data_IF_268743644937
#
_entry.id   IF_268743644937
#
_cell.length_a   1.000
_cell.length_b   1.000
_cell.length_c   1.000
_cell.angle_alpha   90.00
_cell.angle_beta   90.00
_cell.angle_gamma   90.00
#
_symmetry.space_group_name_H-M   'P 1'
#
loop_
_entity.id
_entity.type
_entity.pdbx_description
1 polymer ?
#
# COMPACT_ATOMS: atom_id res chain seq x y z
N UNK A 1 -2.54 24.78 2.33
CA UNK A 1 -1.32 24.97 2.28
C UNK A 1 -1.40 24.97 0.37
N UNK A 2 -0.78 25.67 -0.11
CA UNK A 2 -0.51 25.63 -1.62
C UNK A 2 1.12 24.89 -1.68
N UNK A 3 1.54 23.91 -2.02
CA UNK A 3 3.00 23.86 -2.69
C UNK A 3 3.41 24.39 -3.26
N UNK A 4 4.01 25.90 -3.73
CA UNK A 4 4.20 26.24 -5.15
C UNK A 4 5.62 25.97 -5.01
N UNK A 5 6.28 25.05 -5.81
CA UNK A 5 7.23 24.62 -6.44
C UNK A 5 7.50 25.70 -7.27
N UNK A 6 8.39 26.61 -6.79
CA UNK A 6 8.83 27.43 -7.76
C UNK A 6 10.46 26.73 -8.78
N UNK A 7 9.98 26.92 -10.06
CA UNK A 7 11.26 26.08 -11.16
C UNK A 7 12.21 27.36 -11.60
N UNK A 8 13.15 26.67 -11.27
CA UNK A 8 14.52 27.48 -11.29
C UNK A 8 15.09 26.86 -12.87
N UNK A 9 15.32 27.53 -14.14
CA UNK A 9 15.82 27.10 -15.18
C UNK A 9 17.21 27.26 -15.16
N UNK A 10 18.10 25.94 -14.95
CA UNK A 10 19.35 25.69 -14.95
C UNK A 10 19.93 25.84 -16.40
N UNK A 11 20.51 27.04 -17.15
CA UNK A 11 21.82 26.81 -18.34
C UNK A 11 22.50 26.11 -17.98
N UNK A 12 22.96 24.95 -18.32
CA UNK A 12 24.64 24.19 -18.61
C UNK A 12 24.74 23.96 -20.32
N UNK A 13 25.62 24.22 -20.36
CA UNK A 13 26.47 23.86 -22.33
C UNK A 13 27.01 22.54 -22.17
N UNK A 14 26.97 22.28 -23.32
CA UNK A 14 27.63 20.89 -24.17
C UNK A 14 28.76 21.05 -24.29
N UNK A 15 29.34 19.52 -23.75
CA UNK A 15 30.88 19.19 -24.03
C UNK A 15 30.47 17.62 -24.65
N UNK A 16 31.56 17.48 -25.62
CA UNK A 16 30.74 16.41 -25.71
C UNK A 16 31.96 15.01 -25.77
N UNK A 17 32.28 13.87 -26.54
CA UNK A 17 32.16 12.78 -25.82
C UNK A 17 33.59 12.22 -25.84
N UNK A 18 34.28 11.19 -24.86
CA UNK A 18 35.33 10.73 -24.75
C UNK A 18 35.55 9.32 -24.84
N UNK A 19 36.29 8.83 -25.88
CA UNK A 19 36.30 7.31 -26.03
C UNK A 19 36.20 5.75 -25.02
N UNK A 20 35.57 4.70 -25.56
CA UNK A 20 35.37 3.47 -25.03
C UNK A 20 36.69 2.93 -24.50
N UNK A 21 37.18 2.99 -23.14
CA UNK A 21 38.06 1.73 -23.02
C UNK A 21 37.60 0.52 -23.05
N UNK A 22 38.51 -0.37 -23.63
CA UNK A 22 38.34 -2.12 -23.43
C UNK A 22 38.16 -2.50 -22.21
N UNK A 23 37.61 -3.34 -22.25
CA UNK A 23 37.29 -4.79 -20.94
C UNK A 23 37.70 -6.08 -21.34
N UNK A 24 38.79 -6.12 -20.93
CA UNK A 24 39.33 -7.52 -20.63
C UNK A 24 38.75 -8.68 -19.90
N UNK A 25 37.94 -9.52 -20.64
CA UNK A 25 37.15 -10.67 -20.72
C UNK A 25 38.02 -11.82 -19.33
N UNK A 26 37.52 -11.69 -18.21
CA UNK A 26 38.42 -12.70 -17.54
C UNK A 26 37.69 -14.21 -17.33
N UNK A 27 37.57 -15.13 -18.04
CA UNK A 27 36.64 -16.01 -17.93
C UNK A 27 37.07 -17.28 -16.60
N UNK A 28 36.12 -17.16 -15.84
CA UNK A 28 36.53 -17.79 -14.68
C UNK A 28 35.86 -19.16 -14.92
N UNK A 29 35.87 -20.36 -14.23
CA UNK A 29 35.74 -21.63 -14.96
C UNK A 29 34.83 -22.23 -13.63
N UNK A 30 33.41 -22.82 -13.96
CA UNK A 30 32.56 -23.32 -13.76
C UNK A 30 32.86 -24.51 -12.85
N UNK A 31 32.79 -24.41 -11.28
CA UNK A 31 32.69 -26.01 -10.68
C UNK A 31 31.30 -26.40 -10.74
N UNK A 32 31.24 -27.60 -10.99
CA UNK A 32 30.76 -28.07 -10.71
C UNK A 32 30.04 -28.91 -8.76
N UNK A 33 28.34 -28.75 -8.83
CA UNK A 33 28.46 -28.98 -7.40
C UNK A 33 28.31 -30.56 -7.36
N UNK A 34 28.11 -31.33 -6.37
CA UNK A 34 28.02 -32.89 -6.08
C UNK A 34 26.94 -33.28 -5.67
N UNK A 35 25.99 -34.16 -5.93
CA UNK A 35 25.22 -34.69 -6.02
C UNK A 35 24.65 -34.60 -4.47
N UNK A 36 23.07 -34.83 -3.76
CA UNK A 36 22.87 -35.04 -2.71
C UNK A 36 22.28 -36.51 -2.76
N UNK A 37 22.86 -36.94 -1.42
CA UNK A 37 22.49 -38.76 -1.46
C UNK A 37 20.65 -39.52 -0.88
N UNK A 38 20.51 -40.48 -1.92
CA UNK A 38 19.47 -41.13 -2.16
C UNK A 38 18.53 -40.98 -0.28
N UNK A 39 17.39 -40.78 -0.13
CA UNK A 39 16.81 -41.26 1.27
C UNK A 39 15.51 -41.94 0.80
N UNK A 40 15.18 -43.05 0.85
CA UNK A 40 14.44 -44.07 0.45
C UNK A 40 12.90 -43.70 1.29
N UNK A 41 11.59 -44.58 1.07
CA UNK A 41 10.34 -44.68 1.48
C UNK A 41 10.35 -44.99 2.68
N UNK A 42 9.26 -44.63 3.71
CA UNK A 42 8.03 -45.11 4.59
C UNK A 42 6.97 -44.82 3.87
N UNK A 43 6.18 -45.78 4.12
CA UNK A 43 5.07 -45.79 4.31
C UNK A 43 4.53 -45.71 5.78
N UNK A 44 3.09 -45.28 5.80
CA UNK A 44 2.31 -45.77 6.56
C UNK A 44 0.93 -44.90 6.84
N UNK A 45 0.02 -44.34 5.81
CA UNK A 45 -1.42 -44.90 5.98
C UNK A 45 -1.85 -45.15 7.53
N UNK A 46 -3.13 -43.58 7.72
CA UNK A 46 -4.25 -44.07 8.39
C UNK A 46 -4.98 -42.88 8.03
N UNK A 47 -6.09 -43.04 7.96
CA UNK A 47 -7.51 -42.70 7.27
C UNK A 47 -8.12 -42.40 8.58
N UNK A 48 -9.90 -42.30 8.85
CA UNK A 48 -10.19 -41.01 9.21
C UNK A 48 -11.21 -41.24 10.35
N UNK A 49 -11.03 -40.37 11.08
CA UNK A 49 -12.34 -40.86 12.55
C UNK A 49 -13.50 -39.47 12.18
N UNK A 50 -14.20 -40.06 10.97
CA UNK A 50 -15.63 -38.86 11.77
C UNK A 50 -16.69 -39.18 12.98
N UNK A 51 -16.26 -37.98 13.29
CA UNK A 51 -17.67 -37.91 14.20
C UNK A 51 -18.44 -36.30 13.88
N UNK A 52 -19.43 -37.41 13.78
CA UNK A 52 -21.01 -36.28 13.36
C UNK A 52 -21.50 -35.84 14.26
N UNK A 53 -21.69 -35.23 14.82
CA UNK A 53 -22.49 -34.59 15.72
C UNK A 53 -23.75 -33.37 14.80
N UNK A 54 -24.88 -34.33 15.27
CA UNK A 54 -25.86 -33.67 14.66
C UNK A 54 -26.47 -32.54 15.45
N UNK A 55 -26.84 -31.44 15.45
CA UNK A 55 -27.93 -30.28 16.26
C UNK A 55 -29.26 -30.30 15.81
N UNK A 56 -29.70 -30.50 17.13
CA UNK A 56 -31.39 -29.97 16.04
C UNK A 56 -31.86 -28.71 15.64
N UNK A 57 -32.27 -28.51 14.87
CA UNK A 57 -33.20 -26.84 14.69
C UNK A 57 -34.42 -26.61 15.62
N UNK A 58 -34.40 -25.42 16.27
CA UNK A 58 -35.37 -25.15 17.11
C UNK A 58 -36.10 -23.71 16.11
N UNK A 59 -37.20 -23.78 15.82
CA UNK A 59 -38.16 -22.95 15.26
C UNK A 59 -39.22 -22.12 16.33
N UNK A 60 -39.26 -20.78 16.34
CA UNK A 60 -40.31 -20.06 16.78
C UNK A 60 -39.82 -18.57 16.39
N UNK A 61 -40.66 -17.85 14.94
CA UNK A 61 -42.04 -17.63 15.24
C UNK A 61 -42.53 -16.74 16.69
N UNK A 62 -42.30 -15.55 16.38
CA UNK A 62 -43.14 -14.52 17.25
C UNK A 62 -43.11 -13.10 16.31
N UNK A 63 -44.56 -13.08 15.34
CA UNK A 63 -45.00 -11.79 15.36
C UNK A 63 -45.34 -11.04 16.01
N UNK A 64 -44.93 -10.13 16.72
CA UNK A 64 -45.75 -9.18 17.32
C UNK A 64 -46.30 -7.44 16.26
N UNK A 65 -46.90 -7.45 15.60
CA UNK A 65 -47.13 -5.90 14.74
C UNK A 65 -47.54 -5.18 16.15
N UNK A 66 -46.60 -4.30 16.39
CA UNK A 66 -47.24 -2.92 17.07
C UNK A 66 -48.21 -2.15 15.65
N UNK A 67 -49.18 -1.25 15.86
CA UNK A 67 -49.54 -0.46 14.97
C UNK A 67 -48.88 0.84 15.83
N UNK A 68 -48.23 1.86 15.23
CA UNK A 68 -47.73 2.95 15.39
C UNK A 68 -48.31 4.09 14.82
N UNK A 69 -49.11 5.13 15.37
CA UNK A 69 -50.03 6.85 14.75
C UNK A 69 -48.64 7.16 13.88
N UNK A 70 -49.49 7.64 12.42
CA UNK A 70 -48.86 8.09 11.33
C UNK A 70 -48.87 9.60 12.06
N UNK A 71 -47.27 10.20 12.17
CA UNK A 71 -46.83 11.41 12.27
C UNK A 71 -46.16 12.02 11.16
N UNK A 72 -47.16 13.06 10.74
CA UNK A 72 -46.71 14.26 10.16
C UNK A 72 -45.16 13.74 9.10
N UNK A 73 -45.48 13.51 7.66
CA UNK A 73 -44.23 12.78 7.20
C UNK A 73 -43.73 14.29 6.15
N UNK A 74 -44.36 15.33 6.43
CA UNK A 74 -44.23 16.78 5.68
C UNK A 74 -42.92 17.54 5.95
N UNK A 75 -42.69 17.52 7.39
CA UNK A 75 -42.45 18.72 8.20
C UNK A 75 -40.53 18.14 8.77
N UNK A 76 -40.11 16.87 8.40
CA UNK A 76 -39.20 16.29 8.64
C UNK A 76 -38.39 16.35 7.83
N UNK A 77 -38.09 17.04 6.44
CA UNK A 77 -37.52 16.78 5.08
C UNK A 77 -37.02 17.80 5.30
N UNK A 78 -37.02 18.81 5.51
CA UNK A 78 -36.15 20.64 5.43
C UNK A 78 -34.84 20.30 6.39
N UNK A 79 -34.74 19.47 7.12
CA UNK A 79 -33.74 19.45 8.51
C UNK A 79 -32.23 18.48 8.85
N UNK A 80 -32.43 17.61 7.79
CA UNK A 80 -31.68 16.57 7.73
C UNK A 80 -29.95 16.74 6.20
N UNK A 81 -29.65 17.49 6.11
CA UNK A 81 -28.74 17.78 5.28
C UNK A 81 -27.52 18.03 5.55
N UNK A 82 -27.84 18.96 6.76
CA UNK A 82 -26.44 19.75 7.20
C UNK A 82 -25.71 18.53 8.15
N UNK A 83 -26.33 17.90 9.05
CA UNK A 83 -25.82 17.16 9.99
C UNK A 83 -24.66 15.93 9.90
N UNK A 84 -25.07 15.84 8.27
CA UNK A 84 -23.92 14.35 7.69
C UNK A 84 -22.62 14.55 7.62
N UNK A 85 -22.65 16.20 7.27
CA UNK A 85 -21.13 16.85 6.70
C UNK A 85 -20.40 16.98 8.01
N UNK A 86 -20.73 17.36 8.86
CA UNK A 86 -20.52 17.55 10.50
C UNK A 86 -19.85 16.59 11.13
N UNK A 87 -20.97 15.08 10.71
CA UNK A 87 -20.48 14.07 11.71
C UNK A 87 -18.90 13.75 11.02
N UNK A 88 -19.07 13.34 9.58
CA UNK A 88 -17.58 13.09 8.78
C UNK A 88 -16.76 13.97 9.26
N UNK A 89 -16.85 15.05 8.77
CA UNK A 89 -15.30 15.95 9.81
C UNK A 89 -15.11 15.80 11.19
N UNK A 90 -16.06 15.58 12.12
CA UNK A 90 -15.62 14.93 13.45
C UNK A 90 -14.98 13.72 13.37
N UNK A 91 -15.24 12.71 12.71
CA UNK A 91 -14.80 11.56 12.44
C UNK A 91 -13.25 11.03 12.05
N UNK A 92 -13.27 12.25 10.83
CA UNK A 92 -11.90 12.29 10.52
C UNK A 92 -10.96 13.02 11.79
N UNK A 93 -11.52 13.84 11.98
CA UNK A 93 -10.68 14.48 13.58
C UNK A 93 -10.18 13.72 14.84
N UNK A 94 -11.35 13.10 14.65
CA UNK A 94 -11.20 11.74 15.71
C UNK A 94 -9.97 11.01 15.50
N UNK A 95 -10.04 10.73 14.14
CA UNK A 95 -8.93 9.87 13.76
C UNK A 95 -7.82 10.14 13.43
N UNK A 96 -7.50 11.37 12.94
CA UNK A 96 -6.39 11.83 12.92
C UNK A 96 -5.73 11.82 14.35
N UNK A 97 -6.90 12.70 15.59
CA UNK A 97 -6.23 12.65 16.97
C UNK A 97 -5.65 11.74 17.44
N UNK A 98 -6.68 10.17 16.74
CA UNK A 98 -5.70 9.00 17.66
C UNK A 98 -4.61 8.59 16.72
N UNK A 99 -4.47 9.17 15.26
CA UNK A 99 -3.10 8.45 14.38
C UNK A 99 -1.86 9.04 15.24
N UNK A 100 -2.18 10.60 15.86
CA UNK A 100 -1.51 11.62 16.06
C UNK A 100 -1.01 11.30 17.44
N UNK A 101 -2.09 10.78 18.62
CA UNK A 101 -1.49 9.89 19.83
C UNK A 101 -0.76 8.89 19.91
N UNK A 102 -0.93 8.25 19.17
CA UNK A 102 0.13 6.94 18.73
C UNK A 102 1.73 7.45 18.21
N UNK A 103 1.90 8.43 18.26
CA UNK A 103 3.12 8.71 18.24
C UNK A 103 3.98 8.87 19.39
N UNK A 104 5.33 7.65 18.96
CA UNK A 104 6.29 8.08 20.08
C UNK A 104 7.44 8.45 19.88
N UNK A 105 8.59 8.56 20.58
CA UNK A 105 9.81 9.15 20.66
C UNK A 105 10.07 8.09 18.88
N UNK A 106 10.14 7.24 18.49
CA UNK A 106 10.63 6.22 17.31
C UNK A 106 9.74 7.02 16.03
N UNK A 107 9.08 7.53 16.40
CA UNK A 107 8.47 8.10 14.98
C UNK A 107 9.24 9.93 14.51
N UNK A 108 9.87 10.08 15.60
CA UNK A 108 11.13 11.10 15.44
C UNK A 108 11.38 11.00 14.22
N UNK A 109 11.91 11.86 13.04
CA UNK A 109 12.24 11.79 11.82
C UNK A 109 13.84 12.41 12.35
N UNK A 110 14.98 12.11 11.94
CA UNK A 110 16.50 11.89 11.92
C UNK A 110 17.49 12.02 11.08
N UNK A 111 18.20 12.18 10.59
CA UNK A 111 19.14 12.08 9.26
C UNK A 111 19.14 10.23 9.57
N UNK A 112 19.22 9.84 10.17
CA UNK A 112 19.44 8.59 9.42
C UNK A 112 18.22 7.32 10.27
N UNK A 113 17.31 7.65 11.14
CA UNK A 113 16.55 6.50 11.11
C UNK A 113 15.47 5.95 10.36
N UNK A 114 15.06 4.49 10.79
CA UNK A 114 13.98 3.92 9.77
C UNK A 114 12.33 4.64 10.69
N UNK A 115 12.01 4.95 9.13
CA UNK A 115 10.42 5.48 9.71
C UNK A 115 9.62 4.42 9.85
N UNK A 116 8.59 4.57 10.98
CA UNK A 116 7.31 3.60 11.39
C UNK A 116 6.56 3.66 9.88
N UNK A 117 5.65 2.58 10.91
CA UNK A 117 4.32 2.11 10.36
C UNK A 117 3.75 3.46 10.69
N UNK A 118 3.30 4.13 11.90
CA UNK A 118 2.83 5.07 11.94
C UNK A 118 2.99 6.20 11.66
N UNK A 119 4.37 6.46 11.60
CA UNK A 119 4.30 8.26 10.36
C UNK A 119 3.87 7.76 8.97
N UNK A 120 4.29 6.88 8.40
CA UNK A 120 3.41 6.47 7.49
C UNK A 120 2.26 6.64 7.19
N UNK A 121 1.37 6.08 7.99
CA UNK A 121 0.08 5.74 8.06
C UNK A 121 -0.36 7.65 8.17
N UNK A 122 0.25 8.46 9.30
CA UNK A 122 -0.22 9.67 9.15
C UNK A 122 0.13 10.35 7.99
N UNK A 123 0.80 10.71 7.36
CA UNK A 123 1.54 11.05 5.91
C UNK A 123 0.65 10.58 5.20
N UNK A 124 0.48 9.15 4.92
CA UNK A 124 -0.71 9.13 3.66
C UNK A 124 -2.13 9.87 4.08
N UNK A 125 -2.47 9.78 5.54
CA UNK A 125 -3.51 10.64 6.11
C UNK A 125 -3.55 11.61 5.49
N UNK A 126 -2.52 12.55 5.50
CA UNK A 126 -2.15 13.75 5.27
C UNK A 126 -2.93 13.91 3.60
N UNK A 127 -1.79 13.05 2.84
CA UNK A 127 -1.67 12.46 0.99
C UNK A 127 -3.60 12.91 0.90
N UNK A 128 -3.75 12.05 1.82
CA UNK A 128 -5.73 11.40 1.16
C UNK A 128 -6.43 12.96 1.37
N UNK A 129 -6.07 13.67 2.30
CA UNK A 129 -6.75 14.53 2.19
C UNK A 129 -6.80 15.96 0.91
N UNK A 130 -5.48 15.92 0.58
CA UNK A 130 -4.58 16.80 -0.22
C UNK A 130 -5.34 16.37 -1.72
N UNK A 131 -5.64 14.77 -1.51
CA UNK A 131 -5.46 13.79 -2.98
C UNK A 131 -6.31 13.36 -3.51
N UNK A 132 -7.81 13.89 -3.28
CA UNK A 132 -8.79 12.97 -2.90
C UNK A 132 -9.45 11.86 -3.62
N UNK A 133 -8.71 11.77 -5.11
CA UNK A 133 -8.71 11.69 -6.39
C UNK A 133 -7.99 9.58 -6.11
N UNK A 134 -7.46 10.07 -5.26
CA UNK A 134 -6.47 8.78 -4.63
C UNK A 134 -6.81 7.89 -3.70
N UNK A 135 -6.96 6.80 -3.40
CA UNK A 135 -7.28 6.20 -1.94
C UNK A 135 -5.75 5.85 -1.92
N UNK A 136 -5.26 6.09 -0.71
CA UNK A 136 -4.17 5.42 -0.01
C UNK A 136 -4.87 4.51 1.38
N UNK A 137 -4.09 3.07 1.77
CA UNK A 137 -4.70 2.55 2.37
C UNK A 137 -3.33 2.42 3.65
N UNK A 138 -3.79 2.11 4.83
CA UNK A 138 -2.90 2.16 5.88
C UNK A 138 -2.30 0.99 5.47
N UNK A 139 -0.92 1.11 6.54
CA UNK A 139 0.23 -0.08 6.29
C UNK A 139 -0.41 -1.07 6.82
N UNK A 140 -1.36 -1.41 7.77
CA UNK A 140 -2.11 -2.57 7.93
C UNK A 140 -3.10 -3.33 7.03
N UNK A 141 -3.46 -2.54 6.27
CA UNK A 141 -4.18 -2.87 5.14
C UNK A 141 -3.36 -4.79 4.88
N UNK A 142 -2.35 -4.65 4.45
CA UNK A 142 -1.71 -5.79 3.89
C UNK A 142 -1.57 -6.70 5.02
N UNK A 143 -0.36 -6.27 6.21
CA UNK A 143 -0.09 -7.63 7.24
C UNK A 143 -1.73 -7.77 8.17
N UNK A 144 -2.70 -6.93 8.18
CA UNK A 144 -3.96 -7.63 8.93
C UNK A 144 -5.14 -7.82 8.05
N UNK A 145 -5.55 -7.29 6.91
CA UNK A 145 -6.53 -7.28 6.24
C UNK A 145 -6.44 -8.52 5.01
N UNK A 146 -5.48 -8.64 4.60
CA UNK A 146 -5.00 -9.36 3.24
C UNK A 146 -5.02 -11.01 3.86
N UNK A 147 -3.83 -10.32 4.60
CA UNK A 147 -3.23 -11.92 4.99
C UNK A 147 -4.49 -12.65 6.35
N UNK A 148 -5.20 -11.98 6.53
CA UNK A 148 -6.11 -12.64 7.46
C UNK A 148 -7.49 -13.29 6.79
N UNK A 149 -7.62 -12.41 5.29
CA UNK A 149 -8.14 -13.23 4.62
C UNK A 149 -8.15 -14.36 3.40
N UNK A 150 -6.85 -14.26 3.04
CA UNK A 150 -5.99 -15.20 2.52
C UNK A 150 -6.05 -16.70 3.79
N UNK A 151 -5.87 -16.80 5.45
CA UNK A 151 -5.86 -17.70 5.98
C UNK A 151 -7.30 -17.76 6.37
N UNK A 152 -8.28 -17.19 6.04
CA UNK A 152 -9.82 -17.85 6.19
C UNK A 152 -10.54 -18.59 5.19
N UNK A 153 -9.51 -18.18 3.87
CA UNK A 153 -10.30 -18.73 2.81
C UNK A 153 -9.27 -20.08 2.88
N UNK A 154 -9.06 -21.15 3.58
CA UNK A 154 -8.53 -22.40 3.54
C UNK A 154 -9.89 -23.28 3.98
N UNK A 155 -10.94 -22.46 4.07
CA UNK A 155 -12.02 -23.60 4.20
C UNK A 155 -13.00 -23.18 2.56
N UNK A 156 -12.87 -23.64 1.49
CA UNK A 156 -13.06 -24.06 0.33
C UNK A 156 -14.24 -23.44 -0.26
N UNK A 157 -14.45 -22.04 0.09
CA UNK A 157 -15.10 -21.09 -0.89
C UNK A 157 -14.92 -20.35 -1.97
N UNK A 158 -15.56 -20.33 -2.29
CA UNK A 158 -15.26 -19.55 -3.36
C UNK A 158 -15.27 -17.73 -3.39
N UNK A 159 -14.03 -16.93 -2.98
CA UNK A 159 -13.84 -15.82 -2.82
C UNK A 159 -14.53 -14.75 -3.64
N UNK A 160 -15.23 -13.85 -2.40
CA UNK A 160 -15.94 -12.96 -3.55
C UNK A 160 -15.28 -11.20 -2.81
N UNK A 161 -16.12 -10.51 -3.59
CA UNK A 161 -15.81 -9.04 -3.25
C UNK A 161 -16.19 -8.55 -2.16
N UNK A 162 -17.24 -9.28 -1.50
CA UNK A 162 -17.69 -8.75 0.05
C UNK A 162 -16.94 -9.58 0.91
N UNK A 163 -15.54 -9.88 0.68
CA UNK A 163 -14.79 -10.52 1.64
C UNK A 163 -13.69 -10.00 1.41
N UNK A 164 -13.77 -8.91 1.13
CA UNK A 164 -12.30 -7.67 0.97
C UNK A 164 -13.38 -6.66 1.26
N UNK A 165 -13.74 -5.97 2.82
CA UNK A 165 -14.14 -4.82 2.99
C UNK A 165 -12.95 -4.00 3.35
N UNK A 166 -12.31 -3.43 2.20
CA UNK A 166 -11.52 -2.70 2.60
C UNK A 166 -11.47 -0.75 2.84
N UNK A 167 -10.89 -0.49 3.84
CA UNK A 167 -10.82 1.16 3.95
C UNK A 167 -9.72 1.87 3.98
N UNK A 168 -10.14 2.92 3.22
CA UNK A 168 -8.61 3.57 3.05
C UNK A 168 -7.86 4.19 4.78
N UNK A 169 -7.04 4.88 4.51
CA UNK A 169 -6.60 6.05 5.89
C UNK A 169 -7.67 6.90 6.07
N UNK A 170 -8.88 7.40 5.73
CA UNK A 170 -9.75 8.41 5.92
C UNK A 170 -10.85 7.56 6.57
N UNK A 171 -10.78 6.46 6.23
CA UNK A 171 -12.01 5.37 6.68
C UNK A 171 -13.22 5.22 5.61
N UNK A 172 -13.03 5.94 4.55
CA UNK A 172 -13.75 5.69 3.27
C UNK A 172 -13.54 4.25 2.75
N UNK A 173 -14.99 3.69 3.20
CA UNK A 173 -14.91 2.01 2.16
C UNK A 173 -14.47 2.21 0.67
N UNK A 174 -13.62 1.14 0.09
CA UNK A 174 -13.56 1.18 -0.75
C UNK A 174 -14.50 0.97 -1.80
N UNK A 175 -14.89 1.58 -3.06
CA UNK A 175 -15.63 1.15 -4.10
C UNK A 175 -15.05 0.12 -5.09
N UNK A 176 -14.79 -0.75 -5.28
CA UNK A 176 -14.46 -2.16 -6.17
C UNK A 176 -14.67 -1.96 -7.75
N UNK A 177 -16.06 -0.68 -7.91
CA UNK A 177 -16.40 -0.78 -9.08
C UNK A 177 -15.92 1.47 -9.98
N UNK A 178 -15.23 1.76 -8.86
CA UNK A 178 -14.35 2.84 -9.14
C UNK A 178 -12.81 2.88 -9.75
N UNK A 179 -12.46 4.02 -10.45
CA UNK A 179 -11.78 3.77 -11.06
C UNK A 179 -10.01 4.72 -10.81
N UNK A 180 -10.72 5.37 -9.05
CA UNK A 180 -9.82 5.43 -8.06
C UNK A 180 -8.28 5.16 -8.17
N UNK A 181 -7.43 5.26 -8.43
CA UNK A 181 -5.89 5.11 -7.91
C UNK A 181 -5.50 4.80 -6.93
N UNK A 182 -5.16 2.99 -6.54
CA UNK A 182 -5.21 2.86 -4.90
C UNK A 182 -3.58 3.07 -4.99
N UNK A 183 -2.67 3.52 -3.75
CA UNK A 183 -1.38 3.57 -2.90
C UNK A 183 -1.73 3.33 -2.14
N UNK A 184 -0.45 2.00 -1.34
CA UNK A 184 -0.62 1.19 -0.06
C UNK A 184 1.13 1.29 -0.30
N UNK A 185 1.71 1.10 1.08
CA UNK A 185 3.09 0.83 1.15
C UNK A 185 2.84 -0.95 2.61
N UNK A 186 3.91 -1.52 1.98
CA UNK A 186 4.36 -2.93 2.69
C UNK A 186 5.28 -3.10 2.73
N UNK A 187 5.73 -3.43 3.81
CA UNK A 187 6.54 -4.32 4.81
C UNK A 187 6.91 -5.28 4.55
N UNK A 188 7.76 -5.64 3.64
CA UNK A 188 8.63 -7.07 3.20
C UNK A 188 9.54 -7.94 4.15
N UNK A 189 9.02 -8.77 4.23
CA UNK A 189 9.91 -9.00 5.33
C UNK A 189 10.44 -8.40 6.54
N UNK A 190 9.96 -7.02 7.30
CA UNK A 190 9.82 -6.54 8.22
C UNK A 190 11.30 -5.67 8.25
N UNK A 191 11.88 -5.39 7.17
CA UNK A 191 13.07 -5.28 6.90
C UNK A 191 13.42 -4.11 5.18
N UNK A 192 12.00 -3.99 4.36
CA UNK A 192 12.12 -3.28 3.80
C UNK A 192 10.64 -2.60 3.14
N UNK A 193 10.40 -1.60 2.89
CA UNK A 193 9.38 -0.83 3.01
C UNK A 193 9.49 -1.02 1.11
N UNK A 194 8.32 -0.97 0.26
CA UNK A 194 8.26 -0.85 -1.09
C UNK A 194 7.02 -0.59 -1.26
N UNK A 195 6.12 0.45 -1.84
CA UNK A 195 5.10 1.19 -2.21
C UNK A 195 4.47 0.34 -3.55
N UNK A 196 3.15 0.43 -3.88
CA UNK A 196 2.17 -0.03 -4.94
C UNK A 196 1.83 0.66 -5.13
N UNK A 197 1.28 0.72 -6.30
CA UNK A 197 0.48 1.59 -7.09
C UNK A 197 -0.43 0.70 -7.96
N UNK A 198 -1.64 0.86 -7.35
CA UNK A 198 -2.83 0.02 -8.60
C UNK A 198 -3.56 1.17 -9.46
N UNK A 199 -3.01 0.91 -10.72
CA UNK A 199 -4.14 2.19 -11.69
C UNK A 199 -4.45 1.09 -12.51
N UNK A 200 -5.89 1.58 -12.19
CA UNK A 200 -7.38 0.50 -13.14
C UNK A 200 -7.57 1.48 -14.98
N UNK A 201 -7.01 2.57 -14.91
CA UNK A 201 -7.34 3.26 -16.07
C UNK A 201 -5.72 4.04 -17.17
N UNK A 202 -5.75 4.46 -17.95
CA UNK A 202 -6.36 3.68 -18.90
C UNK A 202 -6.26 2.18 -19.64
N UNK A 203 -4.88 1.91 -18.71
CA UNK A 203 -4.57 0.30 -18.64
C UNK A 203 -4.52 -0.55 -17.40
N UNK A 204 -5.61 -1.40 -16.73
CA UNK A 204 -4.62 -1.77 -15.47
C UNK A 204 -3.30 -2.23 -15.09
N UNK A 205 -2.41 -1.49 -14.69
CA UNK A 205 -1.56 -1.95 -14.06
C UNK A 205 -1.16 -2.17 -12.52
N UNK A 206 -0.48 -3.22 -11.86
CA UNK A 206 -0.02 -3.20 -10.59
C UNK A 206 1.85 -2.71 -10.67
N UNK A 207 1.97 -1.38 -10.09
CA UNK A 207 3.34 -0.81 -10.18
C UNK A 207 4.13 -1.11 -8.85
N UNK A 208 4.99 -1.63 -8.90
CA UNK A 208 5.78 -2.12 -7.65
C UNK A 208 7.38 -1.00 -7.80
N UNK A 209 7.24 0.05 -6.81
CA UNK A 209 7.96 0.84 -6.58
C UNK A 209 8.79 0.58 -5.36
N UNK A 210 10.46 -0.39 -5.84
CA UNK A 210 11.13 -0.49 -4.90
C UNK A 210 12.36 0.43 -4.90
N UNK A 211 12.39 0.94 -3.96
CA UNK A 211 13.32 2.48 -3.78
C UNK A 211 15.08 1.67 -4.73
N UNK A 212 15.18 0.51 -3.46
CA UNK A 212 16.74 -0.08 -4.15
C UNK A 212 16.66 -0.49 -5.53
N UNK A 213 15.65 -0.40 -6.69
CA UNK A 213 16.03 -0.44 -8.09
C UNK A 213 15.67 -1.63 -7.91
N UNK A 214 15.43 -2.05 -9.51
CA UNK A 214 15.38 -3.77 -9.70
C UNK A 214 16.62 -4.52 -9.62
N UNK A 215 16.59 -5.19 -9.11
CA UNK A 215 17.92 -5.97 -9.10
C UNK A 215 18.54 -7.10 -10.60
N UNK A 216 19.65 -6.27 -11.07
CA UNK A 216 19.97 -6.45 -12.41
C UNK A 216 20.11 -8.24 -12.82
N UNK A 217 20.29 -8.84 -11.63
CA UNK A 217 20.45 -10.61 -11.62
C UNK A 217 18.61 -11.10 -11.71
N UNK A 218 17.63 -10.41 -11.60
CA UNK A 218 15.89 -10.91 -11.79
C UNK A 218 15.38 -10.93 -12.87
N UNK A 219 15.01 -12.26 -13.42
CA UNK A 219 14.23 -11.32 -14.87
C UNK A 219 12.48 -11.55 -14.52
N UNK A 220 12.07 -10.59 -14.54
CA UNK A 220 10.63 -10.39 -14.11
C UNK A 220 10.42 -10.12 -12.95
N UNK A 221 8.90 -9.56 -12.84
CA UNK A 221 7.92 -9.40 -11.47
C UNK A 221 8.22 -11.02 -11.12
N UNK A 222 8.29 -11.58 -9.65
CA UNK A 222 8.20 -12.49 -9.25
C UNK A 222 6.72 -12.62 -7.49
N UNK A 223 6.53 -13.67 -7.34
CA UNK A 223 5.61 -13.48 -6.05
C UNK A 223 7.04 -13.62 -4.62
N UNK A 224 8.58 -13.33 -5.49
CA UNK A 224 8.98 -12.39 -4.15
C UNK A 224 9.24 -11.20 -4.02
N UNK A 225 8.93 -10.28 -5.20
CA UNK A 225 8.57 -8.90 -4.91
C UNK A 225 7.28 -8.21 -4.69
N UNK A 226 6.20 -9.42 -4.85
CA UNK A 226 4.48 -8.98 -4.91
C UNK A 226 4.05 -10.31 -4.56
N UNK A 227 3.56 -9.53 -2.79
CA UNK A 227 2.85 -10.61 -1.93
C UNK A 227 1.53 -11.46 -2.56
N UNK A 228 1.63 -12.90 -2.97
CA UNK A 228 0.42 -13.02 -3.35
C UNK A 228 -1.19 -12.74 -2.81
N UNK A 229 -1.17 -12.72 -1.45
CA UNK A 229 -2.23 -11.92 -1.17
C UNK A 229 -2.57 -10.42 -1.71
N UNK A 230 -1.67 -9.79 -2.26
CA UNK A 230 -2.35 -8.86 -2.90
C UNK A 230 -2.56 -9.24 -4.49
N UNK A 231 -2.05 -10.41 -5.20
CA UNK A 231 -2.64 -10.28 -6.45
C UNK A 231 -4.09 -11.30 -6.19
N UNK A 232 -4.17 -12.18 -5.32
CA UNK A 232 -5.64 -12.41 -5.04
C UNK A 232 -6.23 -12.05 -4.64
N UNK A 233 -6.07 -10.94 -4.02
CA UNK A 233 -7.29 -9.54 -3.64
C UNK A 233 -7.52 -8.90 -4.89
N UNK A 234 -6.16 -8.88 -5.63
CA UNK A 234 -6.83 -7.68 -7.15
C UNK A 234 -7.78 -8.78 -8.04
N UNK A 235 -6.98 -9.74 -8.14
CA UNK A 235 -8.15 -10.98 -9.36
C UNK A 235 -9.27 -11.18 -8.77
N UNK A 236 -9.61 -10.97 -7.57
CA UNK A 236 -10.98 -11.48 -6.78
C UNK A 236 -11.97 -9.50 -7.14
N UNK A 237 -11.35 -8.57 -6.59
CA UNK A 237 -11.78 -7.27 -6.29
C UNK A 237 -11.72 -6.40 -7.81
N UNK A 238 -10.64 -6.45 -8.62
CA UNK A 238 -10.90 -6.01 -10.21
C UNK A 238 -9.87 -7.07 -11.21
N UNK A 239 -11.07 -7.54 -11.32
CA UNK A 239 -10.60 -9.41 -12.47
C UNK A 239 -10.09 -8.31 -13.79
N UNK A 240 -9.26 -9.13 -14.26
CA UNK A 240 -8.26 -9.03 -15.19
C UNK A 240 -8.07 -10.58 -16.08
N UNK A 241 -8.02 -10.21 -17.85
CA UNK A 241 -7.85 -11.40 -18.59
C UNK A 241 -5.94 -11.43 -18.42
N UNK A 242 -6.17 -12.43 -18.08
CA UNK A 242 -4.97 -13.17 -17.48
C UNK A 242 -4.14 -12.91 -16.11
N UNK A 243 -4.98 -12.62 -15.62
CA UNK A 243 -4.74 -11.77 -14.18
C UNK A 243 -4.07 -11.04 -13.70
N UNK A 244 -3.91 -10.17 -12.54
CA UNK A 244 -3.05 -9.21 -12.07
C UNK A 244 -1.31 -9.33 -11.82
N UNK A 245 -0.85 -10.38 -12.05
CA UNK A 245 0.36 -10.68 -11.86
C UNK A 245 1.20 -10.42 -13.17
N UNK A 246 0.33 -10.80 -14.45
CA UNK A 246 1.01 -10.85 -15.96
C UNK A 246 0.53 -9.08 -16.24
N UNK A 247 0.25 -8.09 -15.17
CA UNK A 247 -0.12 -6.81 -15.57
C UNK A 247 0.86 -6.21 -14.24
N UNK A 248 1.72 -6.97 -13.78
CA UNK A 248 2.71 -6.27 -12.78
C UNK A 248 3.72 -5.76 -13.35
N UNK A 249 4.55 -4.79 -13.24
CA UNK A 249 5.34 -4.01 -13.29
C UNK A 249 6.48 -3.37 -12.60
N UNK A 250 7.63 -3.07 -12.44
CA UNK A 250 8.71 -2.27 -11.56
C UNK A 250 8.15 -0.91 -12.42
N UNK A 251 8.10 0.17 -11.59
CA UNK A 251 8.41 1.28 -11.77
C UNK A 251 9.20 2.02 -11.59
N UNK A 252 10.19 1.53 -10.79
CA UNK A 252 11.48 1.76 -10.22
C UNK A 252 12.21 0.73 -10.62
N UNK A 253 13.25 1.18 -11.62
CA UNK A 253 14.47 0.35 -12.72
C UNK A 253 15.19 0.29 -12.12
N UNK A 254 15.95 1.85 -12.08
CA UNK A 254 16.93 2.24 -11.45
C UNK A 254 17.46 1.92 -9.78
N UNK A 255 18.31 2.01 -9.11
CA UNK A 255 18.51 1.99 -7.79
C UNK A 255 18.57 3.68 -7.34
N UNK A 256 17.36 4.28 -6.87
CA UNK A 256 16.93 5.17 -6.45
C UNK A 256 17.51 5.81 -4.49
N UNK A 257 17.22 4.83 -3.48
CA UNK A 257 17.81 4.55 -2.53
C UNK A 257 19.24 4.12 -2.51
N UNK A 258 20.11 4.67 -1.90
CA UNK A 258 21.66 4.63 -1.56
C UNK A 258 21.80 4.29 0.15
N UNK A 259 21.04 4.84 0.41
CA UNK A 259 21.53 4.72 2.26
C UNK A 259 20.63 3.52 2.39
N UNK A 260 21.08 2.51 3.57
CA UNK A 260 20.10 1.55 4.39
C UNK A 260 18.56 1.92 4.99
N UNK A 261 18.04 3.38 4.99
CA UNK A 261 17.18 3.82 6.06
C UNK A 261 16.00 4.29 5.37
N UNK A 262 16.40 4.58 4.17
CA UNK A 262 15.12 5.69 3.98
C UNK A 262 14.24 5.11 2.52
N UNK A 263 13.99 3.67 2.68
CA UNK A 263 12.61 2.88 1.91
C UNK A 263 11.62 3.80 2.69
N UNK A 264 11.41 3.76 3.79
CA UNK A 264 10.16 4.62 3.81
C UNK A 264 10.13 5.84 3.60
N UNK A 265 11.27 6.48 3.41
CA UNK A 265 10.75 7.59 3.33
C UNK A 265 11.10 8.43 1.59
N UNK A 266 11.68 7.22 0.76
CA UNK A 266 11.29 7.01 -0.84
C UNK A 266 9.63 6.66 -0.55
N UNK A 267 9.19 5.94 0.01
CA UNK A 267 7.98 5.27 -0.46
C UNK A 267 6.53 6.43 -0.47
N UNK A 268 7.24 7.62 1.01
CA UNK A 268 6.51 8.73 1.14
C UNK A 268 6.53 9.50 0.19
N UNK A 269 7.36 9.66 -0.35
CA UNK A 269 7.63 10.58 -1.37
C UNK A 269 7.21 10.38 -3.04
N UNK A 270 6.81 8.87 -2.84
CA UNK A 270 6.85 8.37 -4.32
C UNK A 270 4.71 8.19 -4.14
N UNK A 271 4.55 8.29 -2.55
CA UNK A 271 3.13 8.17 -2.59
C UNK A 271 2.81 9.92 -3.27
N UNK A 272 3.14 10.39 -2.47
CA UNK A 272 3.03 12.37 -2.87
C UNK A 272 2.83 12.31 -4.43
N UNK A 273 4.28 11.89 -5.00
CA UNK A 273 4.55 11.52 -6.63
C UNK A 273 3.05 11.32 -7.30
N UNK A 274 2.72 10.55 -6.44
CA UNK A 274 1.23 9.47 -6.90
C UNK A 274 -0.16 10.18 -6.75
N UNK A 275 -0.25 10.67 -5.79
CA UNK A 275 -1.14 11.43 -5.20
C UNK A 275 -1.15 12.73 -5.90
N UNK A 276 -0.08 13.42 -6.81
CA UNK A 276 -0.47 14.43 -7.67
C UNK A 276 -0.28 13.91 -9.12
N UNK A 277 -1.00 12.57 -9.24
CA UNK A 277 -1.05 11.88 -10.93
C UNK A 277 -0.17 11.56 -11.60
N UNK A 278 1.67 11.66 -11.30
CA UNK A 278 2.86 11.64 -11.84
C UNK A 278 2.48 10.01 -11.92
N UNK A 279 3.42 9.74 -13.47
CA UNK A 279 3.69 8.60 -13.39
C UNK A 279 4.43 7.38 -13.14
N UNK A 280 4.38 6.30 -13.60
CA UNK A 280 5.64 5.40 -12.81
C UNK A 280 7.21 6.21 -13.19
N UNK A 281 7.25 6.73 -14.84
CA UNK A 281 8.28 6.71 -15.71
C UNK A 281 9.16 7.95 -14.87
N UNK A 282 7.79 9.18 -14.92
CA UNK A 282 8.18 10.18 -14.43
C UNK A 282 8.37 10.25 -12.94
N UNK A 283 8.27 9.44 -12.02
CA UNK A 283 9.20 8.71 -10.92
C UNK A 283 9.91 8.54 -10.73
N UNK A 284 10.68 7.20 -11.83
CA UNK A 284 11.74 7.13 -12.06
C UNK A 284 13.03 7.78 -12.76
N UNK A 285 12.44 8.71 -13.07
CA UNK A 285 13.70 9.30 -14.12
C UNK A 285 13.89 10.58 -13.36
N UNK A 286 13.09 11.18 -12.38
CA UNK A 286 13.29 12.54 -11.20
C UNK A 286 13.39 12.31 -10.21
N UNK A 287 13.54 10.52 -9.52
CA UNK A 287 14.03 10.90 -8.31
C UNK A 287 15.10 10.22 -8.14
N UNK A 288 16.42 10.21 -7.03
CA UNK A 288 17.45 10.15 -6.92
C UNK A 288 17.37 10.12 -5.05
N UNK A 289 18.58 9.78 -4.93
CA UNK A 289 18.83 9.91 -3.18
C UNK A 289 18.95 11.07 -2.88
N UNK A 290 19.09 12.21 -3.26
CA UNK A 290 19.21 13.73 -3.33
C UNK A 290 17.71 14.22 -2.83
N UNK A 291 16.64 13.50 -3.55
CA UNK A 291 15.22 13.78 -3.38
C UNK A 291 14.58 13.50 -2.52
N UNK A 292 15.46 12.20 -2.01
CA UNK A 292 14.86 11.51 -1.11
C UNK A 292 15.29 12.35 0.29
N UNK A 293 16.22 12.25 0.28
CA UNK A 293 17.32 13.41 1.25
C UNK A 293 16.78 14.71 2.06
N UNK A 294 16.31 15.23 1.02
CA UNK A 294 15.47 16.67 0.80
C UNK A 294 14.32 16.40 1.33
N UNK A 295 13.43 15.25 1.04
CA UNK A 295 12.18 15.33 1.70
C UNK A 295 12.36 14.71 2.89
N UNK A 296 13.01 13.84 3.12
CA UNK A 296 13.20 13.60 4.68
C UNK A 296 13.60 15.08 5.67
N UNK A 297 14.22 15.58 5.25
CA UNK A 297 14.33 16.87 5.82
C UNK A 297 13.19 17.95 6.18
N UNK A 298 12.39 17.58 4.82
CA UNK A 298 10.70 18.55 4.52
C UNK A 298 9.86 17.62 5.87
N UNK A 299 10.12 16.43 6.21
CA UNK A 299 8.91 15.86 7.14
C UNK A 299 9.83 16.27 8.36
N UNK A 300 11.24 16.05 8.62
CA UNK A 300 11.59 16.87 10.02
C UNK A 300 10.76 18.02 10.41
N UNK A 301 11.05 19.07 9.66
CA UNK A 301 10.66 20.47 9.52
C UNK A 301 9.12 20.40 9.70
N UNK A 302 8.03 19.74 8.80
CA UNK A 302 6.88 19.31 9.60
C UNK A 302 6.64 18.90 10.57
N UNK A 303 7.47 17.76 11.10
CA UNK A 303 6.96 17.18 12.34
C UNK A 303 7.19 18.10 13.82
N UNK A 304 8.54 18.92 13.26
CA UNK A 304 8.95 19.76 14.44
C UNK A 304 7.60 21.16 14.47
N UNK A 305 7.16 21.63 13.27
CA UNK A 305 6.14 22.29 13.82
C UNK A 305 5.12 22.41 14.26
N UNK A 306 4.83 20.78 13.61
CA UNK A 306 3.21 20.37 14.77
C UNK A 306 3.46 20.51 16.13
N UNK A 307 4.72 19.70 16.70
CA UNK A 307 4.56 19.77 18.09
C UNK A 307 4.78 20.91 18.79
N UNK A 308 5.43 22.08 18.39
CA UNK A 308 4.96 23.74 18.80
C UNK A 308 4.09 24.03 18.93
N UNK A 309 3.09 23.20 18.24
CA UNK A 309 1.37 23.89 18.35
C UNK A 309 0.85 23.28 19.66
N UNK A 310 1.59 22.20 19.81
CA UNK A 310 0.29 21.75 21.10
C UNK A 310 0.82 21.52 22.54
N UNK A 311 2.23 22.75 22.92
CA UNK A 311 2.93 23.01 24.00
C UNK A 311 2.01 23.95 24.55
N UNK A 312 1.02 24.47 23.89
CA UNK A 312 0.39 26.16 24.42
C UNK A 312 -1.02 25.85 24.84
#
# INVERSE_FOLDING_TARGET
MQLRSRVVPSCSPCSAPGPPLKMKNTRIPLQTPPSPPEIGPRSATHAPVELSVQHPRASSRRERALLRPARSVIAAKKRRLSTGDEELEETKRRRFLLLQSAFGPEDLVDESNWITSTLIDLMLWKFANLYPAVHFLPTAFYHFHLEAAVQAAWHRRRRSKRDYQVRDVLGRVMDYDDNASLVFIVNVDRIHWNLFRVQLAPTPRLQLFEPMGRLASRSGISYRSVPRAVIEWLDVCYPQYKGWMERTVSAITNKQQVSGFDCGVACLLYADKCGRGQSGEEINDQIDQQAITSFRKQLQLQLRATGDDNDG
#
